data_IF_003056777067
#
_entry.id   IF_003056777067
#
_cell.length_a   1.000
_cell.length_b   1.000
_cell.length_c   1.000
_cell.angle_alpha   90.00
_cell.angle_beta   90.00
_cell.angle_gamma   90.00
#
_symmetry.space_group_name_H-M   'P 1'
#
loop_
_entity.id
_entity.type
_entity.pdbx_description
1 polymer ?
#
# COMPACT_ATOMS: atom_id res chain seq x y z
N UNK A 1 -2.91 10.12 -6.54
CA UNK A 1 -1.88 9.90 -5.88
C UNK A 1 -2.20 9.88 -4.16
N UNK A 2 -2.25 9.00 -3.67
CA UNK A 2 -3.42 8.39 -2.77
C UNK A 2 -3.30 7.50 -1.23
N UNK A 3 -1.76 6.87 -1.95
CA UNK A 3 -1.28 6.04 -1.23
C UNK A 3 0.41 5.75 -1.25
N UNK A 4 1.12 5.28 0.64
CA UNK A 4 2.51 5.48 0.08
C UNK A 4 2.49 3.82 0.86
N UNK A 5 3.66 3.63 0.26
CA UNK A 5 3.96 2.43 0.83
C UNK A 5 4.29 2.27 2.40
N UNK A 6 3.96 1.60 3.24
CA UNK A 6 4.56 1.62 4.93
C UNK A 6 5.97 1.37 5.13
N UNK A 7 6.66 0.04 3.97
CA UNK A 7 7.56 -0.89 4.49
C UNK A 7 8.60 0.18 3.74
N UNK A 8 8.12 0.88 2.17
CA UNK A 8 9.52 1.77 1.77
C UNK A 8 9.19 3.33 1.01
N UNK A 9 7.99 3.53 1.64
CA UNK A 9 7.64 5.39 1.26
C UNK A 9 7.53 5.50 -0.03
N UNK A 10 7.59 4.16 -0.82
CA UNK A 10 6.86 4.52 -2.09
C UNK A 10 5.32 4.89 -2.74
N UNK A 11 5.34 5.71 -3.60
CA UNK A 11 4.04 6.60 -3.74
C UNK A 11 3.60 5.38 -4.88
N UNK A 12 1.98 5.47 -4.16
CA UNK A 12 0.99 3.91 -5.49
C UNK A 12 0.21 5.11 -6.01
N UNK A 13 -0.52 5.08 -6.91
CA UNK A 13 -1.56 5.20 -7.54
C UNK A 13 -2.56 4.39 -7.78
N UNK A 14 -3.96 5.06 -7.04
CA UNK A 14 -5.25 4.18 -7.14
C UNK A 14 -5.29 3.46 -8.15
N UNK A 15 -5.44 4.35 -9.29
CA UNK A 15 -5.87 3.81 -10.43
C UNK A 15 -4.90 2.70 -10.78
N UNK A 16 -3.77 2.65 -10.72
CA UNK A 16 -3.00 1.53 -10.93
C UNK A 16 -2.95 0.64 -10.24
N UNK A 17 -3.63 0.75 -9.00
CA UNK A 17 -3.65 -0.30 -8.33
C UNK A 17 -4.79 -1.48 -8.76
N UNK A 18 -5.87 -0.34 -9.17
CA UNK A 18 -7.07 -1.27 -9.51
C UNK A 18 -7.29 -1.89 -10.99
N UNK A 19 -6.29 -0.86 -12.01
CA UNK A 19 -6.46 -1.70 -13.13
C UNK A 19 -5.44 -1.53 -14.03
N UNK A 20 -4.14 -1.79 -13.15
CA UNK A 20 -2.91 -1.66 -13.66
C UNK A 20 -2.08 -2.92 -12.97
N UNK A 21 -2.11 -3.00 -11.88
CA UNK A 21 -1.20 -4.18 -11.25
C UNK A 21 -1.56 -5.54 -11.53
N UNK A 22 -2.34 -5.44 -12.34
CA UNK A 22 -2.79 -7.13 -12.60
C UNK A 22 -1.90 -7.74 -13.61
N UNK A 23 -1.44 -6.81 -14.55
CA UNK A 23 -0.82 -6.88 -16.04
C UNK A 23 0.57 -7.15 -15.07
N UNK A 24 1.33 -6.69 -14.31
CA UNK A 24 2.58 -7.16 -13.31
C UNK A 24 2.19 -8.52 -13.09
N UNK A 25 1.20 -9.67 -13.45
CA UNK A 25 1.13 -10.66 -12.81
C UNK A 25 1.55 -11.39 -13.78
N UNK A 26 1.38 -12.83 -13.92
CA UNK A 26 0.74 -13.96 -14.77
C UNK A 26 -0.43 -14.16 -14.71
N UNK A 27 -1.17 -13.14 -14.56
CA UNK A 27 -2.67 -13.13 -14.95
C UNK A 27 -3.25 -12.54 -15.77
N UNK A 28 -2.12 -11.74 -16.47
CA UNK A 28 -2.22 -10.86 -17.68
C UNK A 28 -3.19 -11.20 -18.73
N UNK A 29 -3.12 -12.67 -19.17
CA UNK A 29 -3.56 -13.44 -20.32
C UNK A 29 -5.16 -12.86 -19.73
N UNK A 30 -5.74 -13.23 -18.86
CA UNK A 30 -7.02 -13.07 -18.06
C UNK A 30 -7.46 -11.61 -17.56
N UNK A 31 -6.87 -10.50 -17.47
CA UNK A 31 -6.60 -9.61 -16.73
C UNK A 31 -7.69 -8.45 -17.55
N UNK A 32 -7.98 -8.67 -18.71
CA UNK A 32 -9.13 -7.61 -20.01
C UNK A 32 -10.39 -8.12 -18.90
N UNK A 33 -10.44 -9.66 -19.07
CA UNK A 33 -11.91 -10.05 -18.57
C UNK A 33 -12.31 -10.10 -16.85
N UNK A 34 -11.24 -9.59 -16.21
CA UNK A 34 -10.77 -9.43 -14.62
C UNK A 34 -10.85 -8.25 -14.27
N UNK A 35 -10.66 -7.14 -15.35
CA UNK A 35 -10.06 -5.70 -14.83
C UNK A 35 -11.51 -5.21 -14.51
N UNK A 36 -12.56 -5.40 -15.55
CA UNK A 36 -13.73 -5.06 -15.51
C UNK A 36 -14.68 -5.44 -14.27
N UNK A 37 -14.26 -6.85 -13.77
CA UNK A 37 -14.87 -7.03 -12.34
C UNK A 37 -14.08 -6.91 -10.88
N UNK A 38 -12.73 -5.90 -11.25
CA UNK A 38 -11.74 -5.92 -9.95
C UNK A 38 -11.88 -4.24 -9.63
N UNK A 39 -13.00 -4.10 -8.61
CA UNK A 39 -12.38 -2.86 -8.35
C UNK A 39 -11.96 -2.54 -6.94
N UNK A 40 -10.68 -3.46 -6.61
CA UNK A 40 -9.32 -3.53 -5.99
C UNK A 40 -10.12 -4.49 -4.86
N UNK A 41 -11.33 -5.07 -4.74
CA UNK A 41 -10.93 -6.43 -4.04
C UNK A 41 -10.80 -7.36 -4.41
N UNK A 42 -9.75 -8.04 -3.26
CA UNK A 42 -8.53 -9.29 -3.47
C UNK A 42 -9.50 -11.16 -3.22
N UNK A 43 -9.81 -11.57 -4.41
CA UNK A 43 -9.91 -12.95 -4.25
C UNK A 43 -8.72 -13.81 -4.55
N UNK A 44 -9.22 -14.75 -3.97
CA UNK A 44 -7.84 -15.93 -3.91
C UNK A 44 -6.99 -16.13 -4.29
N UNK A 45 -7.58 -15.81 -5.74
CA UNK A 45 -6.55 -15.99 -7.33
C UNK A 45 -5.85 -14.68 -7.65
N UNK A 46 -6.43 -13.83 -7.09
CA UNK A 46 -6.05 -12.19 -7.31
C UNK A 46 -4.70 -12.22 -6.66
N UNK A 47 -4.93 -12.45 -4.88
CA UNK A 47 -4.33 -12.29 -3.94
C UNK A 47 -2.89 -13.01 -4.23
N UNK A 48 -3.49 -14.34 -4.37
CA UNK A 48 -2.05 -15.36 -4.88
C UNK A 48 -0.85 -14.88 -5.92
N UNK A 49 -1.84 -14.45 -7.05
CA UNK A 49 -0.76 -13.63 -8.28
C UNK A 49 0.05 -12.59 -7.94
N UNK A 50 -0.52 -11.64 -6.99
CA UNK A 50 -0.38 -10.37 -6.30
C UNK A 50 1.01 -10.65 -5.66
N UNK A 51 0.65 -11.51 -5.02
CA UNK A 51 1.62 -12.16 -3.79
C UNK A 51 3.00 -12.15 -4.58
N UNK A 52 3.20 -13.11 -5.97
CA UNK A 52 3.84 -14.03 -6.35
C UNK A 52 5.08 -12.82 -7.10
N UNK A 53 3.87 -11.88 -7.31
CA UNK A 53 5.07 -10.51 -8.28
C UNK A 53 5.72 -9.79 -6.81
N UNK A 54 4.59 -9.76 -5.45
CA UNK A 54 5.83 -9.15 -4.46
C UNK A 54 5.29 -8.71 -3.72
N UNK A 55 3.95 -8.30 -4.26
CA UNK A 55 2.75 -7.62 -2.89
C UNK A 55 2.51 -8.34 -1.48
N UNK A 56 2.23 -7.86 -1.01
CA UNK A 56 1.45 -8.60 0.77
C UNK A 56 0.89 -7.51 1.21
N UNK A 57 -0.67 -8.17 1.20
CA UNK A 57 -1.65 -6.84 2.17
C UNK A 57 -1.96 -7.83 3.23
N UNK A 58 -2.70 -6.73 4.23
CA UNK A 58 -3.18 -6.26 5.66
C UNK A 58 -4.57 -6.88 5.59
N UNK A 59 -5.24 -6.15 4.67
CA UNK A 59 -6.86 -6.38 4.33
C UNK A 59 -7.18 -7.09 3.25
N UNK A 60 -8.50 -7.31 2.62
CA UNK A 60 -9.78 -7.91 1.54
C UNK A 60 -9.27 -7.02 0.20
N UNK A 61 -8.72 -5.71 0.37
CA UNK A 61 -8.52 -4.97 -0.29
C UNK A 61 -7.05 -4.56 -1.21
N UNK A 62 -6.82 -3.94 -2.43
CA UNK A 62 -5.42 -4.30 -3.24
C UNK A 62 -5.16 -2.83 -2.39
N UNK A 63 -5.49 -1.57 -2.19
CA UNK A 63 -5.29 -0.50 -1.36
C UNK A 63 -4.90 -0.97 0.17
N UNK A 64 -5.36 -1.71 0.90
CA UNK A 64 -4.75 -2.42 1.91
C UNK A 64 -3.16 -3.12 1.98
N UNK A 65 -2.66 -2.76 1.13
CA UNK A 65 -0.74 -3.66 0.86
C UNK A 65 -0.10 -3.10 2.07
N UNK A 66 0.44 -3.86 2.34
CA UNK A 66 1.50 -3.70 3.57
C UNK A 66 3.53 -3.83 3.03
N UNK A 67 2.75 -4.28 1.73
CA UNK A 67 4.57 -4.33 1.30
C UNK A 67 4.17 -3.86 -0.57
N UNK A 68 5.20 -3.31 -1.48
CA UNK A 68 5.00 -3.27 -2.55
C UNK A 68 6.17 -3.73 -3.30
N UNK A 69 6.02 -4.68 -4.84
CA UNK A 69 7.26 -4.92 -5.60
C UNK A 69 8.51 -4.46 -5.31
N UNK A 70 8.26 -2.87 -4.98
CA UNK A 70 9.71 -2.11 -5.10
C UNK A 70 10.61 -2.45 -3.93
N UNK A 71 9.86 -2.74 -2.94
CA UNK A 71 10.76 -3.05 -1.37
C UNK A 71 11.70 -4.15 -1.55
N UNK A 72 12.02 -5.58 -2.98
CA UNK A 72 13.09 -5.29 -2.58
C UNK A 72 14.29 -4.74 -3.37
N UNK A 73 14.30 -4.08 -4.09
CA UNK A 73 15.38 -3.08 -4.08
C UNK A 73 15.49 -1.75 -3.46
N UNK A 74 14.82 -1.44 -2.50
CA UNK A 74 14.70 -0.09 -1.54
C UNK A 74 14.97 -1.12 -0.19
N UNK A 75 15.61 0.21 0.32
CA UNK A 75 16.07 -0.08 2.25
C UNK A 75 14.56 0.02 2.83
N UNK A 76 14.29 -0.92 3.77
CA UNK A 76 13.22 -0.48 4.65
C UNK A 76 13.38 0.61 5.36
N UNK A 77 11.87 1.62 4.86
CA UNK A 77 11.88 2.78 5.81
C UNK A 77 12.41 2.74 7.38
N UNK A 78 13.00 3.30 8.05
CA UNK A 78 13.17 3.31 9.68
C UNK A 78 12.13 3.16 10.68
N UNK A 79 10.77 3.79 10.38
CA UNK A 79 9.46 3.51 10.90
C UNK A 79 8.54 2.67 10.32
N UNK A 80 9.39 1.69 9.40
CA UNK A 80 8.56 0.42 8.79
C UNK A 80 7.53 -0.14 9.79
N UNK A 81 8.30 -0.57 10.68
CA UNK A 81 7.33 -1.74 11.80
C UNK A 81 5.92 -0.80 12.34
N UNK A 82 5.88 0.29 12.59
CA UNK A 82 4.78 1.07 12.77
C UNK A 82 4.33 1.53 11.97
N UNK A 83 4.34 1.78 10.94
CA UNK A 83 3.53 2.05 9.63
C UNK A 83 3.05 0.92 9.19
N UNK A 84 3.54 -0.49 8.60
CA UNK A 84 2.85 -1.60 8.74
C UNK A 84 2.19 -1.80 9.99
N UNK A 85 2.36 -1.69 11.26
CA UNK A 85 1.24 -2.31 12.33
C UNK A 85 -0.07 -1.12 12.41
N UNK A 86 0.40 0.05 12.21
CA UNK A 86 -0.45 0.80 11.98
C UNK A 86 -1.65 0.59 10.94
N UNK A 87 -1.36 0.38 9.70
CA UNK A 87 -1.60 0.03 8.61
C UNK A 87 -2.59 -1.46 8.72
N UNK A 88 -2.36 -2.53 9.38
CA UNK A 88 -3.00 -3.61 9.53
C UNK A 88 -4.29 -3.38 10.80
N UNK A 89 -4.02 -2.18 11.59
CA UNK A 89 -4.94 -1.90 12.44
C UNK A 89 -6.25 -1.47 12.01
N UNK A 90 -5.87 -0.46 10.65
CA UNK A 90 -6.85 0.47 9.58
C UNK A 90 -7.57 -0.74 9.13
N UNK A 91 -6.96 -1.23 8.49
CA UNK A 91 -7.16 -2.65 7.33
C UNK A 91 -8.54 -2.91 8.28
N UNK A 92 -8.12 -3.71 9.80
CA UNK A 92 -9.05 -4.38 10.31
C UNK A 92 -10.54 -3.34 10.51
N UNK A 93 -10.08 -2.13 11.19
CA UNK A 93 -11.18 -0.90 11.52
C UNK A 93 -12.29 -0.93 10.39
N UNK A 94 -11.12 -0.49 9.36
CA UNK A 94 -11.91 -0.26 8.05
C UNK A 94 -12.73 -1.08 7.02
N UNK A 95 -12.55 -2.54 7.27
CA UNK A 95 -12.63 -3.51 6.52
C UNK A 95 -13.01 -3.45 5.37
N UNK A 96 -14.33 -2.55 4.62
CA UNK A 96 -14.93 -2.43 3.14
C UNK A 96 -14.77 -1.02 2.52
N UNK A 97 -14.82 0.16 3.75
CA UNK A 97 -14.78 1.14 3.43
C UNK A 97 -13.19 1.70 2.90
N UNK A 98 -13.16 1.47 1.86
CA UNK A 98 -11.38 1.98 0.90
C UNK A 98 -11.68 3.24 0.83
N UNK A 99 -12.35 3.98 1.15
CA UNK A 99 -12.33 5.41 0.52
C UNK A 99 -11.67 6.49 2.01
N UNK A 100 -12.41 5.70 2.71
CA UNK A 100 -12.11 5.93 4.07
C UNK A 100 -10.50 5.33 4.32
N UNK A 101 -10.38 4.62 4.40
CA UNK A 101 -8.70 3.86 4.69
C UNK A 101 -7.96 4.47 3.75
N UNK A 102 -7.87 5.05 2.16
CA UNK A 102 -7.51 5.59 1.60
C UNK A 102 -6.82 7.19 2.06
N UNK A 103 -7.93 8.00 2.22
CA UNK A 103 -7.92 9.51 3.16
C UNK A 103 -7.29 9.74 4.28
N UNK A 104 -7.20 8.42 5.21
CA UNK A 104 -7.10 8.41 6.46
C UNK A 104 -5.62 8.24 6.38
N UNK A 105 -5.03 6.84 5.50
CA UNK A 105 -3.44 6.63 5.15
C UNK A 105 -2.84 7.75 4.71
N UNK A 106 -3.25 8.18 3.85
CA UNK A 106 -2.65 9.68 3.03
C UNK A 106 -1.92 10.53 4.38
N UNK A 107 -3.38 10.79 5.54
CA UNK A 107 -3.70 12.27 6.54
C UNK A 107 -2.75 11.60 7.18
N UNK A 108 -1.83 10.22 7.87
CA UNK A 108 -1.22 9.11 8.58
C UNK A 108 -0.19 9.60 8.22
N UNK A 109 0.30 9.42 6.81
CA UNK A 109 1.81 9.63 5.88
C UNK A 109 2.11 10.72 6.31
N UNK A 110 1.30 12.23 6.12
CA UNK A 110 1.54 13.29 6.51
C UNK A 110 1.74 13.66 7.70
N UNK A 111 1.28 13.25 8.43
CA UNK A 111 1.15 13.56 10.01
C UNK A 111 2.89 12.79 10.37
N UNK A 112 3.17 11.81 10.11
CA UNK A 112 4.45 11.14 10.21
C UNK A 112 5.94 11.59 9.61
N UNK A 113 5.12 12.05 8.36
CA UNK A 113 6.57 12.53 7.66
C UNK A 113 6.51 14.42 8.14
N UNK A 114 5.85 14.71 8.50
CA UNK A 114 5.99 16.14 9.63
C UNK A 114 6.45 16.38 10.57
N UNK A 115 6.42 15.04 11.75
CA UNK A 115 6.72 14.46 12.71
C UNK A 115 8.78 14.10 12.72
N UNK A 116 8.24 13.47 11.48
CA UNK A 116 10.19 13.26 11.32
C UNK A 116 11.01 14.61 10.97
N UNK A 117 10.14 15.96 10.39
CA UNK A 117 11.41 16.91 10.14
C UNK A 117 11.37 17.93 11.25
N UNK A 118 10.71 17.93 11.88
CA UNK A 118 10.78 18.63 13.49
C UNK A 118 11.68 17.73 13.70
N UNK A 119 12.02 16.54 14.30
CA UNK A 119 12.79 15.92 15.06
C UNK A 119 14.23 16.39 14.41
N UNK A 120 14.50 15.94 13.06
CA UNK A 120 15.68 15.94 12.62
C UNK A 120 16.22 17.32 12.74
N UNK A 121 15.50 18.65 12.57
CA UNK A 121 15.37 19.58 12.65
C UNK A 121 16.39 20.08 14.04
N UNK A 122 15.16 19.78 14.99
CA UNK A 122 16.69 19.50 16.32
C UNK A 122 17.66 19.07 16.81
N UNK A 123 18.02 18.15 15.82
CA UNK A 123 19.40 17.51 15.87
C UNK A 123 20.53 18.24 14.92
N UNK A 124 20.13 18.97 13.59
CA UNK A 124 20.88 19.65 13.19
C UNK A 124 21.33 20.90 14.16
N UNK A 125 20.70 21.48 15.60
CA UNK A 125 20.84 22.95 16.11
C UNK A 125 21.33 22.28 17.62
N UNK A 126 21.60 20.83 17.53
CA UNK A 126 22.77 20.49 19.00
C UNK A 126 24.13 20.25 18.64
#
# INVERSE_FOLDING_TARGET
MDISCPSCAEPWDTDYLCHDAIYDTDLYNTAEALCDAFHGKLDDTYRFALEQAGWKFAGTHMHMFVRCPCCKEKALHPSSSLRIETRQLLADLMGDDIDGFVSFSEDLDTMQNARISRFSAVKAVA
#
